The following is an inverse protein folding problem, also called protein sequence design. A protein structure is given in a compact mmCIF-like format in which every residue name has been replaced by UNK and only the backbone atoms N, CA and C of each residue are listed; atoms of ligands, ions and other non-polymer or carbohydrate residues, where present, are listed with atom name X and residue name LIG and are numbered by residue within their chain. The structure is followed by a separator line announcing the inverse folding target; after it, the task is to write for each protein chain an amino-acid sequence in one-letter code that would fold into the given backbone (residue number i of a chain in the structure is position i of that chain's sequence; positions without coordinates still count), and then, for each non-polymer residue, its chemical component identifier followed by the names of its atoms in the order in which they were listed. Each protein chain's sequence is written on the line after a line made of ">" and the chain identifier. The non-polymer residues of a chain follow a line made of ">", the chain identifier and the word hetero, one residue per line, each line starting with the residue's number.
data_IF_522568425001
#
_entry.id   IF_522568425001
#
_cell.length_a   1.000
_cell.length_b   1.000
_cell.length_c   1.000
_cell.angle_alpha   90.00
_cell.angle_beta   90.00
_cell.angle_gamma   90.00
#
_symmetry.space_group_name_H-M   'P 1'
#
loop_
_entity.id
_entity.type
_entity.pdbx_description
1 polymer ?
#
# COMPACT_ATOMS: atom_id res chain seq x y z
N UNK A 1 4.56 -15.99 -12.35
CA UNK A 1 4.65 -14.24 -12.65
C UNK A 1 3.56 -13.81 -11.38
N UNK A 2 3.48 -12.91 -10.90
CA UNK A 2 2.41 -12.46 -10.04
C UNK A 2 1.55 -11.26 -11.15
N UNK A 3 0.45 -11.28 -11.20
CA UNK A 3 -0.38 -10.83 -11.54
C UNK A 3 -0.80 -9.48 -10.84
N UNK A 4 -1.21 -8.19 -11.06
CA UNK A 4 -1.31 -6.81 -10.57
C UNK A 4 -2.45 -6.88 -10.76
N UNK A 5 -3.79 -6.09 -10.12
CA UNK A 5 -4.55 -5.10 -10.32
C UNK A 5 -5.30 -4.05 -9.29
N UNK A 6 -5.09 -3.29 -9.78
CA UNK A 6 -5.72 -1.64 -8.98
C UNK A 6 -6.94 -1.74 -9.16
N UNK A 7 -7.97 -1.83 -7.99
CA UNK A 7 -9.47 -1.44 -7.90
C UNK A 7 -9.85 -0.65 -6.71
N UNK A 8 -11.04 0.02 -6.91
CA UNK A 8 -11.64 1.08 -5.97
C UNK A 8 -12.47 -0.02 -5.10
N UNK A 9 -13.02 0.10 -3.77
CA UNK A 9 -13.80 -1.28 -3.32
C UNK A 9 -15.05 -1.50 -4.39
N UNK A 10 -15.75 -0.39 -4.77
CA UNK A 10 -16.92 -1.04 -5.50
C UNK A 10 -16.53 -1.99 -6.70
N UNK A 11 -15.40 -1.68 -6.97
CA UNK A 11 -14.86 -2.80 -8.16
C UNK A 11 -14.79 -4.15 -7.86
N UNK A 12 -14.53 -4.29 -6.65
CA UNK A 12 -13.96 -5.24 -5.92
C UNK A 12 -15.22 -6.67 -6.17
N UNK A 13 -15.32 -7.49 -6.23
CA UNK A 13 -15.83 -8.99 -6.27
C UNK A 13 -15.91 -9.02 -4.82
N UNK A 14 -17.30 -9.83 -4.40
CA UNK A 14 -17.41 -10.38 -3.22
C UNK A 14 -16.07 -11.17 -2.60
N UNK A 15 -15.91 -12.21 -3.35
CA UNK A 15 -14.65 -13.09 -2.96
C UNK A 15 -13.48 -12.61 -3.20
N UNK A 16 -12.80 -11.24 -3.97
CA UNK A 16 -11.66 -10.20 -3.81
C UNK A 16 -11.92 -9.68 -2.35
N UNK A 17 -13.15 -9.51 -2.03
CA UNK A 17 -12.78 -8.39 -0.39
C UNK A 17 -12.75 -9.40 0.65
N UNK A 18 -13.67 -10.69 0.45
CA UNK A 18 -13.21 -12.01 1.37
C UNK A 18 -11.60 -12.33 1.64
N UNK A 19 -11.31 -12.52 0.47
CA UNK A 19 -10.03 -12.86 0.42
C UNK A 19 -9.09 -11.93 0.97
N UNK A 20 -9.37 -10.39 1.10
CA UNK A 20 -8.52 -9.12 1.42
C UNK A 20 -8.29 -9.38 2.68
N UNK A 21 -9.39 -9.50 3.13
CA UNK A 21 -9.99 -9.42 4.83
C UNK A 21 -9.08 -10.76 5.42
N UNK A 22 -9.26 -11.82 4.89
CA UNK A 22 -8.96 -13.24 5.00
C UNK A 22 -7.29 -12.93 5.65
N UNK A 23 -6.81 -12.63 4.15
CA UNK A 23 -5.38 -12.11 3.92
C UNK A 23 -4.46 -11.08 5.28
N UNK A 24 -5.12 -10.31 5.33
CA UNK A 24 -5.15 -8.73 6.36
C UNK A 24 -5.23 -9.84 8.02
N UNK A 25 -6.27 -10.50 8.06
CA UNK A 25 -6.95 -10.59 9.50
C UNK A 25 -5.43 -11.74 9.69
N UNK A 26 -5.20 -12.54 8.45
CA UNK A 26 -4.11 -13.82 9.27
C UNK A 26 -2.73 -13.13 9.32
N UNK A 27 -2.23 -12.19 8.42
CA UNK A 27 -1.22 -11.63 8.39
C UNK A 27 -1.12 -10.42 9.72
N UNK A 28 -1.97 -9.49 10.13
CA UNK A 28 -1.98 -8.24 10.73
C UNK A 28 -1.88 -9.00 12.11
N UNK A 29 -3.27 -10.02 12.33
CA UNK A 29 -4.07 -10.47 13.89
C UNK A 29 -3.21 -11.84 14.13
N UNK A 30 -3.28 -12.48 13.30
CA UNK A 30 -2.97 -13.68 13.48
C UNK A 30 -1.59 -14.13 13.90
N UNK A 31 -0.59 -13.85 12.88
CA UNK A 31 1.01 -14.07 12.81
C UNK A 31 1.70 -12.91 13.35
N UNK A 32 0.93 -11.67 13.40
CA UNK A 32 1.61 -10.93 14.44
C UNK A 32 1.34 -11.03 16.16
N UNK A 33 0.27 -11.63 16.23
CA UNK A 33 -0.37 -11.88 17.37
C UNK A 33 -0.85 -10.65 18.05
N UNK A 34 -1.41 -9.92 17.29
CA UNK A 34 -1.79 -8.34 17.57
C UNK A 34 -3.54 -8.31 17.62
N UNK A 35 -4.18 -8.21 18.42
CA UNK A 35 -5.68 -7.99 19.26
C UNK A 35 -5.86 -6.89 18.74
N UNK A 36 -6.20 -6.42 17.55
CA UNK A 36 -6.87 -4.82 17.18
C UNK A 36 -7.61 -5.17 16.23
N UNK A 37 -8.53 -3.99 15.98
CA UNK A 37 -9.96 -4.19 14.80
C UNK A 37 -9.40 -3.13 13.68
N UNK A 38 -8.48 -4.54 12.78
CA UNK A 38 -7.91 -4.80 11.17
C UNK A 38 -8.95 -3.41 10.17
N UNK A 39 -10.41 -3.83 10.38
CA UNK A 39 -11.17 -3.30 9.51
C UNK A 39 -11.53 -2.25 9.88
N UNK A 40 -10.85 -0.69 9.88
CA UNK A 40 -11.29 0.59 10.34
C UNK A 40 -12.24 1.25 9.68
N UNK A 41 -12.98 0.83 8.70
CA UNK A 41 -14.19 1.73 8.01
C UNK A 41 -14.14 2.28 6.97
N UNK A 42 -12.42 2.51 6.92
CA UNK A 42 -11.89 3.82 5.40
C UNK A 42 -11.74 3.00 4.23
N UNK A 43 -12.18 0.95 4.29
CA UNK A 43 -11.55 0.86 3.01
C UNK A 43 -12.64 0.59 1.48
N UNK A 44 -14.32 1.34 1.95
CA UNK A 44 -14.59 1.64 1.32
C UNK A 44 -14.08 3.20 0.42
N UNK A 45 -13.49 3.79 0.59
CA UNK A 45 -12.60 5.04 0.19
C UNK A 45 -11.71 5.00 -0.24
N UNK A 46 -11.12 3.19 0.26
CA UNK A 46 -9.81 3.16 -0.64
C UNK A 46 -9.37 3.03 -1.86
N UNK A 47 -8.56 2.66 -2.47
CA UNK A 47 -8.04 2.17 -3.63
C UNK A 47 -7.25 0.70 -3.45
N UNK A 48 -7.48 -0.77 -3.82
CA UNK A 48 -7.10 -1.40 -3.34
C UNK A 48 -6.41 -1.98 -4.62
N UNK A 49 -4.65 -2.57 -4.20
CA UNK A 49 -3.80 -3.15 -4.95
C UNK A 49 -3.42 -4.39 -4.75
N UNK A 50 -3.80 -5.29 -5.60
CA UNK A 50 -4.16 -7.09 -5.62
C UNK A 50 -2.82 -7.39 -6.28
N UNK A 51 -2.10 -8.58 -5.73
CA UNK A 51 -1.57 -9.52 -6.23
C UNK A 51 -1.83 -10.78 -6.49
N UNK A 52 -2.18 -11.52 -7.74
CA UNK A 52 -2.45 -12.42 -7.56
C UNK A 52 -1.31 -13.49 -8.05
N UNK A 53 -0.78 -14.74 -7.18
CA UNK A 53 -0.35 -15.36 -7.96
C UNK A 53 -0.95 -16.61 -9.29
N UNK A 54 -0.17 -16.54 -9.94
CA UNK A 54 -0.43 -17.58 -10.99
C UNK A 54 -0.96 -19.04 -10.92
N UNK A 55 -2.39 -19.29 -11.41
CA UNK A 55 -3.07 -20.61 -10.74
C UNK A 55 -3.16 -21.04 -12.33
N UNK A 56 -3.46 -22.63 -11.98
CA UNK A 56 -3.84 -23.76 -13.25
C UNK A 56 -5.14 -23.46 -13.70
N UNK A 57 -5.45 -23.30 -12.66
CA UNK A 57 -7.46 -23.25 -12.92
C UNK A 57 -7.91 -22.27 -12.39
N UNK A 58 -8.50 -21.38 -13.13
CA UNK A 58 -9.32 -20.09 -12.42
C UNK A 58 -8.91 -19.25 -11.22
N UNK A 59 -8.43 -18.32 -11.82
CA UNK A 59 -8.64 -17.10 -10.20
C UNK A 59 -7.27 -17.39 -9.67
N UNK A 60 -6.11 -16.76 -9.89
CA UNK A 60 -5.16 -16.73 -8.64
C UNK A 60 -5.26 -16.82 -7.31
N UNK A 61 -4.45 -16.93 -6.01
CA UNK A 61 -4.68 -16.48 -5.17
C UNK A 61 -4.03 -15.67 -4.72
N UNK A 62 -4.71 -14.58 -3.78
CA UNK A 62 -4.17 -13.66 -3.41
C UNK A 62 -2.90 -13.51 -2.28
N UNK A 63 -1.86 -13.06 -2.97
CA UNK A 63 -0.68 -13.28 -2.39
C UNK A 63 0.54 -12.06 -2.04
N UNK A 64 -0.35 -11.02 -2.91
CA UNK A 64 0.36 -9.64 -2.12
C UNK A 64 -0.62 -8.71 -1.72
N UNK A 65 -0.75 -7.61 -1.34
CA UNK A 65 -1.96 -6.33 -1.39
C UNK A 65 -1.36 -5.10 -0.18
N UNK A 66 -1.96 -3.66 -0.60
CA UNK A 66 -2.02 -3.23 0.14
C UNK A 66 -3.16 -2.29 -0.51
N UNK A 67 -3.58 -0.85 0.35
CA UNK A 67 -4.54 -0.13 0.44
C UNK A 67 -3.61 1.54 -0.02
N UNK A 68 -3.93 1.79 -1.09
CA UNK A 68 -3.84 3.85 -1.30
C UNK A 68 -5.09 4.08 -0.44
N UNK A 69 -4.44 4.75 0.61
CA UNK A 69 -5.32 5.66 1.18
C UNK A 69 -6.10 7.28 0.95
N UNK A 70 -6.74 7.95 0.47
CA UNK A 70 -7.22 9.02 0.20
C UNK A 70 -6.71 9.99 1.24
N UNK A 71 -5.97 11.32 0.86
CA UNK A 71 -5.05 12.70 1.51
C UNK A 71 -6.72 12.86 2.53
N UNK A 72 -6.51 13.28 4.24
CA UNK A 72 -7.00 13.65 4.62
C UNK A 72 -8.34 12.54 5.78
N UNK A 73 -7.68 11.16 5.23
CA UNK A 73 -8.26 10.10 5.36
C UNK A 73 -7.47 9.17 7.18
N UNK A 74 -6.05 9.34 6.83
CA UNK A 74 -5.39 9.16 7.88
C UNK A 74 -4.55 9.64 8.45
N UNK A 75 -4.07 10.27 7.38
CA UNK A 75 -2.95 11.43 7.45
C UNK A 75 -3.59 13.09 6.45
N UNK A 76 -3.01 14.06 6.68
CA UNK A 76 -3.14 14.92 5.35
C UNK A 76 -3.09 14.66 4.29
N UNK A 77 -1.75 13.90 4.10
CA UNK A 77 -1.65 13.42 3.25
C UNK A 77 -1.93 12.12 2.51
N UNK A 78 -2.18 11.65 1.60
CA UNK A 78 -2.42 10.44 0.97
C UNK A 78 -0.96 9.44 1.25
N UNK A 79 -2.06 7.80 1.97
CA UNK A 79 -1.50 7.09 2.42
C UNK A 79 -1.60 5.83 1.26
N UNK A 80 0.09 4.87 1.88
CA UNK A 80 -0.26 3.44 1.87
C UNK A 80 -0.45 2.99 2.68
N UNK A 81 -0.94 1.79 3.13
CA UNK A 81 -1.22 0.61 4.53
C UNK A 81 -1.52 -0.23 4.12
N UNK A 82 -1.38 -0.98 5.13
CA UNK A 82 -1.81 -2.48 4.79
C UNK A 82 -1.24 -3.54 3.93
N UNK A 83 -0.04 -3.29 3.95
CA UNK A 83 1.15 -3.83 3.30
C UNK A 83 1.27 -5.47 3.36
N UNK A 84 1.15 -6.54 2.76
CA UNK A 84 0.93 -7.48 3.25
C UNK A 84 1.52 -8.30 1.66
N UNK A 85 2.16 -9.37 2.32
CA UNK A 85 2.60 -10.55 1.45
C UNK A 85 2.20 -12.08 2.14
N UNK A 86 1.79 -12.41 1.94
CA UNK A 86 1.54 -13.91 2.45
C UNK A 86 2.64 -14.96 2.00
N UNK A 87 2.94 -15.86 2.97
CA UNK A 87 4.08 -16.87 3.10
C UNK A 87 4.35 -17.30 2.00
N UNK A 88 3.61 -17.62 0.85
CA UNK A 88 4.48 -17.99 -0.74
C UNK A 88 4.67 -17.32 -1.70
N UNK A 89 4.52 -15.94 -1.36
CA UNK A 89 5.05 -14.74 -2.12
C UNK A 89 6.72 -14.52 -1.26
N UNK A 90 6.45 -14.58 -0.08
CA UNK A 90 7.93 -13.87 0.94
C UNK A 90 9.15 -14.52 0.16
N UNK A 91 10.03 -14.16 0.29
CA UNK A 91 11.61 -14.32 -0.58
C UNK A 91 11.76 -14.03 -2.00
N UNK A 92 10.48 -13.82 -2.92
CA UNK A 92 10.24 -13.73 -4.47
C UNK A 92 10.60 -12.50 -4.72
N UNK A 93 10.69 -11.26 -3.73
CA UNK A 93 10.43 -9.99 -4.26
C UNK A 93 9.03 -9.51 -4.12
N UNK A 94 8.03 -9.78 -3.70
CA UNK A 94 6.72 -9.79 -4.00
C UNK A 94 6.45 -8.42 -3.22
N UNK A 95 7.31 -8.10 -1.96
CA UNK A 95 6.87 -7.05 -1.62
C UNK A 95 7.80 -6.14 -2.10
N UNK A 96 8.62 -5.53 -2.72
CA UNK A 96 8.83 -4.77 -3.33
C UNK A 96 8.07 -4.57 -4.32
N UNK A 97 7.95 -5.30 -5.16
CA UNK A 97 7.20 -5.21 -6.29
C UNK A 97 5.57 -4.18 -6.19
N UNK A 98 4.94 -5.05 -5.20
CA UNK A 98 4.34 -4.36 -4.40
C UNK A 98 4.43 -3.03 -4.22
N UNK A 99 5.00 -2.16 -3.38
CA UNK A 99 5.90 -1.24 -2.79
C UNK A 99 6.45 -0.33 -4.24
N UNK A 100 6.78 -0.41 -4.90
CA UNK A 100 7.13 0.22 -6.52
C UNK A 100 5.84 0.50 -7.04
N UNK A 101 4.81 -0.54 -7.33
CA UNK A 101 3.51 -0.59 -8.21
C UNK A 101 2.60 0.44 -7.10
N UNK A 102 2.38 0.06 -6.02
CA UNK A 102 1.73 1.17 -5.08
C UNK A 102 2.11 2.51 -4.74
N UNK A 103 3.37 2.98 -5.35
CA UNK A 103 3.84 4.27 -4.96
C UNK A 103 4.25 5.06 -6.64
N UNK A 104 3.77 4.34 -7.65
CA UNK A 104 3.57 4.65 -8.56
C UNK A 104 2.24 4.89 -8.89
N UNK A 105 1.29 3.89 -8.61
CA UNK A 105 -0.62 4.19 -8.60
C UNK A 105 -0.53 4.88 -7.58
N UNK A 106 -0.22 5.66 -6.56
CA UNK A 106 -0.39 6.64 -5.42
C UNK A 106 -0.19 8.08 -6.39
N UNK A 107 1.27 8.58 -6.95
CA UNK A 107 2.23 9.48 -7.61
C UNK A 107 0.84 10.05 -8.86
N UNK A 108 0.38 9.60 -9.34
CA UNK A 108 -0.95 9.23 -10.22
C UNK A 108 -2.03 9.48 -10.29
N UNK A 109 -2.39 8.84 -9.23
CA UNK A 109 -3.79 9.22 -8.08
C UNK A 109 -4.00 10.38 -7.38
N UNK A 110 -2.72 11.16 -7.58
CA UNK A 110 -2.55 12.36 -6.53
C UNK A 110 -0.94 13.19 -6.82
N UNK A 111 -1.06 13.67 -7.86
CA UNK A 111 -0.25 14.31 -8.34
C UNK A 111 0.38 15.65 -7.59
N UNK A 112 1.46 15.24 -7.58
CA UNK A 112 2.09 16.76 -6.49
C UNK A 112 1.91 16.65 -5.06
N UNK A 113 1.43 14.96 -4.61
CA UNK A 113 1.20 15.08 -3.09
C UNK A 113 2.48 14.55 -2.92
N UNK A 114 2.82 14.88 -1.13
CA UNK A 114 3.67 13.90 -0.42
C UNK A 114 3.21 12.57 -0.37
N UNK A 115 3.56 11.67 0.06
CA UNK A 115 2.97 10.68 0.79
C UNK A 115 3.60 9.87 2.05
N UNK A 116 2.53 9.62 3.00
CA UNK A 116 3.13 9.54 4.61
C UNK A 116 2.32 8.23 4.77
N UNK A 117 2.98 7.42 5.51
CA UNK A 117 2.39 6.03 6.09
C UNK A 117 3.31 5.97 7.56
N UNK A 118 2.60 5.14 8.10
CA UNK A 118 2.34 4.50 9.18
C UNK A 118 4.02 3.07 9.19
N UNK A 119 4.63 3.19 9.68
CA UNK A 119 5.55 1.80 9.28
C UNK A 119 5.89 1.10 10.36
N UNK A 120 5.89 -0.04 10.71
CA UNK A 120 6.47 -0.93 11.90
C UNK A 120 8.17 -0.92 11.61
N UNK A 121 8.75 0.20 12.95
CA UNK A 121 9.77 0.79 12.78
C UNK A 121 11.34 -0.54 12.01
N UNK A 122 10.78 -1.73 12.52
CA UNK A 122 12.11 -2.56 11.96
C UNK A 122 12.01 -2.74 10.22
N UNK A 123 10.80 -1.97 9.48
CA UNK A 123 10.80 -1.57 8.24
C UNK A 123 10.72 -0.76 7.88
N UNK A 124 11.72 0.39 8.50
CA UNK A 124 12.16 1.66 7.99
C UNK A 124 13.28 1.49 6.71
N UNK A 125 14.30 1.06 6.63
CA UNK A 125 14.83 0.11 6.05
C UNK A 125 14.52 -0.34 4.70
N UNK A 126 13.47 -1.08 4.54
CA UNK A 126 12.59 -1.17 3.36
C UNK A 126 12.05 -0.28 2.68
N UNK A 127 11.26 0.78 3.41
CA UNK A 127 10.43 1.47 3.24
C UNK A 127 11.73 3.25 2.28
N UNK A 128 12.46 2.98 3.37
CA UNK A 128 13.48 3.75 2.54
C UNK A 128 13.87 3.64 1.15
N UNK A 129 13.69 2.00 0.96
CA UNK A 129 14.63 2.48 -0.79
C UNK A 129 13.48 2.77 -1.82
N UNK A 130 12.25 2.99 -1.46
CA UNK A 130 11.47 3.68 -2.46
C UNK A 130 11.32 5.10 -1.75
N UNK A 131 12.22 5.65 -1.10
CA UNK A 131 12.31 7.27 -0.80
C UNK A 131 11.69 7.82 0.14
N UNK A 132 11.17 6.87 1.12
CA UNK A 132 10.21 7.03 2.66
C UNK A 132 11.32 7.77 3.45
N UNK A 133 11.22 8.75 4.04
CA UNK A 133 11.86 9.12 5.17
C UNK A 133 11.83 9.60 6.41
N UNK A 134 12.02 8.80 7.47
CA UNK A 134 11.49 9.07 8.79
C UNK A 134 11.34 9.96 9.42
N UNK A 135 9.77 10.84 9.98
CA UNK A 135 9.43 12.11 10.07
C UNK A 135 8.53 12.36 11.39
N UNK A 136 9.07 10.71 12.47
CA UNK A 136 8.27 11.43 13.67
C UNK A 136 9.80 10.08 14.50
N UNK A 137 9.47 10.74 15.84
CA UNK A 137 9.73 9.99 17.10
C UNK A 137 8.79 8.35 17.02
N UNK A 138 9.69 7.28 17.61
CA UNK A 138 9.25 6.15 17.66
C UNK A 138 8.04 6.29 18.61
N UNK A 139 6.72 5.45 18.14
CA UNK A 139 5.75 5.30 19.07
C UNK A 139 4.66 4.16 19.19
N UNK A 140 4.22 3.82 20.00
CA UNK A 140 3.83 2.40 19.98
C UNK A 140 2.34 2.51 19.28
N UNK A 141 1.88 1.45 18.34
CA UNK A 141 0.50 1.47 17.73
C UNK A 141 0.21 -0.23 18.23
N UNK A 142 -0.45 -0.38 18.73
CA UNK A 142 -1.05 -1.95 19.07
C UNK A 142 -0.20 -2.91 20.06
N UNK A 143 1.24 -2.68 20.41
CA UNK A 143 2.13 -3.31 20.93
C UNK A 143 3.59 -2.89 20.11
N UNK A 144 3.22 -2.78 18.97
CA UNK A 144 4.39 -2.44 17.95
C UNK A 144 4.80 -1.49 17.87
N UNK A 145 6.48 -1.67 18.08
CA UNK A 145 6.83 0.10 18.01
C UNK A 145 7.13 0.41 16.09
N UNK A 146 6.21 1.75 15.94
CA UNK A 146 5.92 1.83 15.18
C UNK A 146 6.94 3.65 14.77
N UNK A 147 7.14 3.89 13.65
CA UNK A 147 7.13 5.72 13.20
C UNK A 147 6.53 6.08 11.96
N UNK A 148 5.96 7.59 11.98
CA UNK A 148 5.49 7.80 10.69
C UNK A 148 7.12 8.56 9.68
N UNK A 149 7.00 8.09 8.31
CA UNK A 149 7.64 8.03 7.47
C UNK A 149 6.86 8.86 6.32
N UNK A 150 7.76 10.02 5.59
CA UNK A 150 7.57 10.37 4.37
C UNK A 150 7.71 10.80 3.42
N UNK A 151 7.26 10.26 1.95
CA UNK A 151 8.00 10.62 0.48
C UNK A 151 7.65 12.21 0.15
N UNK A 152 8.91 12.47 -0.06
CA UNK A 152 8.27 14.01 -1.17
C UNK A 152 7.91 13.99 -1.89
N UNK A 153 7.30 14.99 -2.71
CA UNK A 153 6.31 14.90 -4.39
C UNK A 153 7.60 15.12 -5.14
N UNK A 154 7.02 13.97 -5.64
CA UNK A 154 7.73 14.02 -7.20
C UNK A 154 7.55 15.34 -7.75
N UNK A 155 8.97 15.97 -8.52
CA UNK A 155 8.63 17.31 -8.94
C UNK A 155 7.63 17.18 -10.33
N UNK A 156 7.11 17.37 -10.05
CA UNK A 156 6.17 17.85 -11.53
C UNK A 156 6.75 17.97 -12.76
N UNK A 157 7.36 17.51 -13.65
CA UNK A 157 8.19 17.71 -14.88
C UNK A 157 6.78 18.58 -15.56
N UNK A 158 7.47 19.83 -15.89
CA UNK A 158 6.80 21.07 -16.50
C UNK A 158 6.80 20.80 -17.83
N UNK A 159 6.10 19.91 -18.88
CA UNK A 159 5.74 19.79 -19.65
C UNK A 159 5.48 21.19 -20.53
N UNK A 160 6.60 21.87 -20.76
CA UNK A 160 7.05 22.56 -21.34
C UNK A 160 5.69 23.19 -22.69
N UNK A 161 4.47 24.58 -22.63
CA UNK A 161 4.13 24.67 -23.58
C UNK A 161 4.79 25.60 -24.19
N UNK A 162 5.60 24.57 -25.56
CA UNK A 162 5.96 26.19 -26.82
C UNK A 162 5.04 26.48 -27.18
N UNK A 163 4.94 27.43 -26.47
CA UNK A 163 4.28 28.12 -27.22
C UNK A 163 5.06 28.36 -28.75
N UNK A 164 4.24 27.71 -29.83
CA UNK A 164 4.40 28.53 -31.45
C UNK A 164 4.08 29.54 -31.60
N UNK A 165 4.77 30.76 -31.49
CA UNK A 165 4.48 32.39 -32.07
C UNK A 165 4.97 32.35 -33.28
N UNK A 166 4.20 32.78 -33.95
CA UNK A 166 4.29 33.10 -35.33
C UNK A 166 5.39 34.36 -35.48
#
# INVERSE_FOLDING_TARGET
>A
MITWRLARFDELSPREVHDIFRARIEVFVVEQKCAFQDLDGIDPECWHLLGFSPSVVGGGELVAYCRLVPPGKKFAEPSIGRVLTTGAARRVGAGRELMRLAVDHATRLWPGEALRIGAQRYLEHFYGEFGFVTASAPYDEDGITHVEMLRAASAIAATGARSEGQ
#
